data_IF_270884999489
#
_entry.id   IF_270884999489
#
_cell.length_a   1.000
_cell.length_b   1.000
_cell.length_c   1.000
_cell.angle_alpha   90.00
_cell.angle_beta   90.00
_cell.angle_gamma   90.00
#
_symmetry.space_group_name_H-M   'P 1'
#
loop_
_entity.id
_entity.type
_entity.pdbx_description
1 polymer ?
#
# COMPACT_ATOMS: atom_id res chain seq x y z
N UNK A 1 -23.23 26.36 8.55
CA UNK A 1 -24.29 25.57 8.07
C UNK A 1 -24.04 25.42 6.78
N UNK A 2 -23.76 24.48 7.01
CA UNK A 2 -23.18 23.45 5.55
C UNK A 2 -24.55 22.72 5.08
N UNK A 3 -24.83 22.61 4.15
CA UNK A 3 -25.99 21.69 3.62
C UNK A 3 -25.87 20.48 3.02
N UNK A 4 -26.28 19.22 2.94
CA UNK A 4 -26.02 17.95 1.77
C UNK A 4 -25.95 18.20 0.33
N UNK A 5 -25.26 17.77 -0.12
CA UNK A 5 -25.40 17.65 -1.66
C UNK A 5 -25.99 16.27 -2.23
N UNK A 6 -27.37 16.83 -2.00
CA UNK A 6 -28.52 15.09 -2.49
C UNK A 6 -29.09 16.18 -3.68
N UNK A 7 -28.27 15.91 -5.16
CA UNK A 7 -29.03 16.21 -6.04
C UNK A 7 -28.21 16.25 -7.23
N UNK A 8 -27.93 14.64 -7.55
CA UNK A 8 -27.44 14.41 -8.73
C UNK A 8 -27.59 12.63 -9.14
N UNK A 9 -28.61 12.37 -9.50
CA UNK A 9 -28.34 11.58 -10.82
C UNK A 9 -30.03 10.75 -11.03
N UNK A 10 -31.09 11.07 -11.44
CA UNK A 10 -32.15 11.12 -11.97
C UNK A 10 -31.83 10.25 -13.12
N UNK A 11 -31.23 10.03 -14.00
CA UNK A 11 -31.39 9.48 -15.43
C UNK A 11 -31.96 8.34 -15.47
N UNK A 12 -33.30 7.97 -15.78
CA UNK A 12 -33.78 6.79 -16.41
C UNK A 12 -33.37 6.68 -16.97
N UNK A 13 -33.18 4.92 -17.32
CA UNK A 13 -32.65 4.44 -18.67
C UNK A 13 -33.58 4.39 -19.75
N UNK A 14 -33.14 4.57 -21.06
CA UNK A 14 -33.82 4.45 -22.11
C UNK A 14 -34.61 3.20 -22.25
N UNK A 15 -36.01 3.17 -22.44
CA UNK A 15 -36.51 2.03 -22.55
C UNK A 15 -36.73 1.47 -24.19
N UNK A 16 -36.15 0.18 -24.29
CA UNK A 16 -36.44 -0.18 -25.76
C UNK A 16 -34.49 -0.54 -26.29
N UNK A 17 -34.40 -2.27 -25.54
CA UNK A 17 -33.23 -3.06 -25.98
C UNK A 17 -33.65 -4.13 -25.63
N UNK A 18 -33.62 -5.37 -26.17
CA UNK A 18 -34.14 -6.69 -25.98
C UNK A 18 -33.11 -7.16 -24.47
N UNK A 19 -33.59 -7.96 -23.51
CA UNK A 19 -32.78 -8.66 -22.17
C UNK A 19 -32.17 -9.59 -23.08
N UNK A 20 -30.76 -9.56 -23.74
CA UNK A 20 -30.45 -10.98 -24.51
C UNK A 20 -29.79 -11.28 -22.65
N UNK A 21 -30.47 -12.36 -22.03
CA UNK A 21 -29.66 -13.34 -20.88
C UNK A 21 -28.15 -13.10 -20.69
N UNK A 22 -27.49 -12.37 -20.13
CA UNK A 22 -26.23 -12.73 -20.50
C UNK A 22 -26.02 -13.66 -18.76
N UNK A 23 -26.06 -14.87 -19.74
CA UNK A 23 -24.83 -15.96 -19.17
C UNK A 23 -24.26 -15.49 -17.65
N UNK A 24 -24.34 -16.32 -16.81
CA UNK A 24 -23.28 -16.25 -15.65
C UNK A 24 -21.74 -15.60 -16.33
N UNK A 25 -21.44 -14.45 -15.58
CA UNK A 25 -20.30 -14.01 -15.99
C UNK A 25 -18.59 -14.96 -15.08
N UNK A 26 -17.77 -15.62 -16.00
CA UNK A 26 -17.12 -16.95 -15.30
C UNK A 26 -15.80 -15.90 -15.48
N UNK A 27 -15.47 -16.11 -14.51
CA UNK A 27 -14.60 -14.85 -13.99
C UNK A 27 -12.56 -16.12 -13.99
N UNK A 28 -11.91 -15.70 -14.58
CA UNK A 28 -10.37 -16.41 -14.92
C UNK A 28 -9.64 -16.32 -13.59
N UNK A 29 -9.13 -17.47 -12.68
CA UNK A 29 -8.47 -17.59 -11.24
C UNK A 29 -7.63 -15.90 -11.21
N UNK A 30 -7.32 -15.31 -12.30
CA UNK A 30 -6.20 -14.15 -12.08
C UNK A 30 -7.25 -12.91 -11.61
N UNK A 31 -8.46 -13.02 -12.19
CA UNK A 31 -9.67 -11.77 -11.90
C UNK A 31 -10.12 -12.10 -10.59
N UNK A 32 -10.57 -13.20 -10.70
CA UNK A 32 -10.87 -13.70 -9.19
C UNK A 32 -9.96 -13.15 -7.77
N UNK A 33 -8.59 -13.13 -8.06
CA UNK A 33 -7.58 -12.60 -7.46
C UNK A 33 -7.88 -11.49 -7.35
N UNK A 34 -7.51 -10.33 -8.60
CA UNK A 34 -7.95 -9.20 -8.24
C UNK A 34 -9.12 -8.49 -7.40
N UNK A 35 -10.12 -8.88 -7.75
CA UNK A 35 -11.22 -8.54 -7.00
C UNK A 35 -11.33 -8.58 -5.26
N UNK A 36 -10.33 -9.94 -5.24
CA UNK A 36 -10.79 -10.16 -4.03
C UNK A 36 -9.31 -9.45 -2.52
N UNK A 37 -8.41 -8.67 -4.01
CA UNK A 37 -7.17 -8.67 -3.38
C UNK A 37 -7.21 -6.71 -3.45
N UNK A 38 -7.86 -6.36 -4.54
CA UNK A 38 -7.90 -4.57 -4.68
C UNK A 38 -8.75 -4.12 -3.76
N UNK A 39 -9.83 -4.74 -3.12
CA UNK A 39 -10.20 -3.87 -1.42
C UNK A 39 -9.51 -4.31 -0.29
N UNK A 40 -9.01 -4.96 -0.37
CA UNK A 40 -7.87 -5.32 0.63
C UNK A 40 -7.08 -4.11 0.62
N UNK A 41 -6.01 -3.71 -0.59
CA UNK A 41 -4.94 -2.78 -0.88
C UNK A 41 -5.62 -0.79 -1.00
N UNK A 42 -7.24 -1.12 -1.18
CA UNK A 42 -7.39 0.17 -1.06
C UNK A 42 -7.98 1.09 0.31
N UNK A 43 -8.13 -0.46 1.34
CA UNK A 43 -8.47 -0.40 2.73
C UNK A 43 -7.44 -0.21 3.88
N UNK A 44 -6.04 -0.72 3.25
CA UNK A 44 -4.62 -0.59 3.83
C UNK A 44 -4.39 0.99 3.35
N UNK A 45 -5.01 1.44 2.23
CA UNK A 45 -4.71 3.34 1.88
C UNK A 45 -5.52 3.92 2.31
N UNK A 46 -6.30 3.79 3.23
CA UNK A 46 -7.81 4.48 3.60
C UNK A 46 -6.95 4.86 5.11
N UNK A 47 -6.66 3.52 5.83
CA UNK A 47 -6.32 3.51 7.22
C UNK A 47 -4.72 4.11 7.36
N UNK A 48 -4.15 3.96 6.83
CA UNK A 48 -3.01 5.30 6.22
C UNK A 48 -3.52 6.76 6.45
N UNK A 49 -3.64 7.02 5.84
CA UNK A 49 -4.52 8.57 5.25
C UNK A 49 -5.42 8.60 6.21
N UNK A 50 -6.20 7.98 6.82
CA UNK A 50 -7.10 8.94 7.99
C UNK A 50 -6.18 8.14 9.15
N UNK A 51 -5.23 7.80 9.43
CA UNK A 51 -3.96 7.62 10.87
C UNK A 51 -4.99 6.91 11.58
N UNK A 52 -5.36 5.79 11.19
CA UNK A 52 -5.81 4.36 11.63
C UNK A 52 -4.69 3.28 11.81
N UNK A 53 -3.53 3.66 12.09
CA UNK A 53 -2.24 3.29 12.32
C UNK A 53 -2.83 2.05 13.40
N UNK A 54 -3.30 1.48 14.28
CA UNK A 54 -3.76 0.10 14.72
C UNK A 54 -4.26 -0.88 14.03
N UNK A 55 -5.18 -0.10 13.17
CA UNK A 55 -5.98 -1.11 12.67
C UNK A 55 -4.99 -1.39 11.34
N UNK A 56 -4.14 -0.45 11.00
CA UNK A 56 -3.28 -1.23 9.87
C UNK A 56 -2.36 -1.96 10.26
N UNK A 57 -1.96 -2.33 11.40
CA UNK A 57 -0.93 -2.92 11.94
C UNK A 57 -1.38 -4.41 11.98
N UNK A 58 -2.81 -4.61 12.52
CA UNK A 58 -3.84 -5.80 12.15
C UNK A 58 -3.63 -6.49 10.81
N UNK A 59 -3.11 -5.78 9.78
CA UNK A 59 -3.34 -5.96 8.29
C UNK A 59 -2.30 -7.30 7.70
N UNK A 60 -1.14 -6.92 9.01
CA UNK A 60 -0.02 -7.85 8.72
C UNK A 60 -0.32 -9.30 9.78
N UNK A 61 0.50 -10.28 9.12
CA UNK A 61 0.98 -11.19 10.05
C UNK A 61 2.08 -11.39 11.40
N UNK A 62 2.50 -12.10 12.19
CA UNK A 62 2.90 -11.92 13.36
C UNK A 62 4.44 -12.21 13.19
N UNK A 63 4.89 -13.05 11.97
CA UNK A 63 6.02 -13.22 11.13
C UNK A 63 6.27 -12.28 10.42
N UNK A 64 5.63 -11.36 10.07
CA UNK A 64 5.98 -10.08 8.84
C UNK A 64 7.30 -9.66 8.65
N UNK A 65 7.91 -9.80 7.49
CA UNK A 65 9.02 -8.80 7.14
C UNK A 65 8.85 -7.73 6.34
N UNK A 66 8.91 -6.67 7.08
CA UNK A 66 8.75 -5.20 6.52
C UNK A 66 10.03 -4.84 5.57
N UNK A 67 10.49 -4.70 4.25
CA UNK A 67 11.24 -4.49 3.85
C UNK A 67 11.87 -3.72 2.90
N UNK A 68 12.61 -2.13 2.92
CA UNK A 68 13.13 -0.96 1.94
C UNK A 68 14.52 -1.56 1.51
N UNK A 69 14.60 -1.75 0.78
CA UNK A 69 15.76 -1.85 -0.17
C UNK A 69 16.45 -0.28 -0.50
N UNK A 70 17.65 -0.40 -0.23
CA UNK A 70 18.34 0.97 -0.57
C UNK A 70 18.84 1.02 -2.37
N UNK A 71 18.15 1.83 -3.41
CA UNK A 71 18.02 1.79 -4.36
C UNK A 71 19.32 2.46 -4.70
N UNK A 72 20.53 2.00 -5.73
CA UNK A 72 21.60 2.27 -6.26
C UNK A 72 21.84 2.37 -7.60
N UNK A 73 22.11 4.14 -8.14
CA UNK A 73 22.44 4.03 -9.77
C UNK A 73 23.46 3.39 -9.88
N UNK A 74 23.00 2.46 -10.75
CA UNK A 74 24.23 1.62 -11.55
C UNK A 74 24.01 1.44 -12.81
N UNK A 75 25.30 0.83 -13.52
CA UNK A 75 25.22 1.14 -15.04
C UNK A 75 24.25 -0.31 -15.81
N UNK A 76 23.56 0.32 -16.86
CA UNK A 76 23.05 -0.69 -17.54
C UNK A 76 23.03 -2.04 -16.98
N UNK A 77 24.45 -2.59 -17.42
CA UNK A 77 24.58 -3.89 -17.82
C UNK A 77 24.38 -4.68 -15.99
N UNK A 78 25.15 -3.58 -15.13
CA UNK A 78 24.78 -4.44 -13.81
C UNK A 78 23.66 -3.45 -12.65
N UNK A 79 22.47 -4.08 -13.64
CA UNK A 79 20.98 -4.03 -13.13
C UNK A 79 20.54 -4.94 -11.97
N UNK A 80 21.07 -5.85 -11.96
CA UNK A 80 20.84 -7.04 -11.25
C UNK A 80 21.37 -6.54 -9.51
N UNK A 81 22.31 -5.29 -9.78
CA UNK A 81 23.07 -4.87 -8.28
C UNK A 81 22.21 -3.15 -8.14
N UNK A 82 21.23 -2.94 -8.35
CA UNK A 82 20.20 -1.83 -8.11
C UNK A 82 20.12 -1.81 -6.91
N UNK A 83 19.55 -3.48 -6.41
CA UNK A 83 18.69 -3.03 -5.18
C UNK A 83 19.48 -3.31 -3.69
N UNK A 84 20.09 -3.69 -3.23
CA UNK A 84 20.24 -4.07 -2.21
C UNK A 84 19.57 -5.60 -1.61
N UNK A 85 20.67 -6.77 -0.54
CA UNK A 85 19.80 -7.89 -0.42
C UNK A 85 19.40 -7.70 1.02
N UNK A 86 18.35 -8.73 1.57
CA UNK A 86 18.07 -8.53 2.28
C UNK A 86 19.38 -9.15 3.29
N UNK A 87 19.73 -8.25 5.28
CA UNK A 87 20.87 -8.49 5.41
C UNK A 87 22.16 -7.31 4.82
N UNK A 88 22.00 -6.99 3.83
CA UNK A 88 22.61 -5.71 3.64
C UNK A 88 22.24 -4.69 4.19
N UNK A 89 22.60 -3.28 4.22
CA UNK A 89 22.53 -1.87 4.70
C UNK A 89 21.05 -1.36 3.48
N UNK A 90 19.89 -1.74 4.19
CA UNK A 90 18.44 -1.25 4.15
C UNK A 90 18.09 -0.22 4.20
N UNK A 91 16.95 0.40 3.71
CA UNK A 91 16.34 2.11 4.21
C UNK A 91 15.68 0.62 5.76
N UNK A 92 14.66 0.23 5.63
CA UNK A 92 14.04 -0.53 6.33
C UNK A 92 14.09 -1.97 6.23
N UNK A 93 14.44 -2.90 7.50
CA UNK A 93 14.48 -4.20 7.74
C UNK A 93 13.38 -3.97 8.89
N UNK A 94 12.45 -4.63 9.12
CA UNK A 94 11.24 -4.41 10.19
C UNK A 94 10.82 -5.56 10.43
N UNK A 95 10.42 -5.88 12.00
CA UNK A 95 9.40 -7.01 11.92
C UNK A 95 8.47 -6.51 12.75
N UNK A 96 7.43 -7.23 12.84
CA UNK A 96 5.65 -7.19 13.44
C UNK A 96 6.27 -5.94 14.64
N UNK A 97 6.90 -6.36 15.58
CA UNK A 97 7.42 -5.56 16.94
C UNK A 97 8.11 -3.92 16.71
N UNK A 98 8.77 -3.60 15.52
CA UNK A 98 9.41 -2.77 15.05
C UNK A 98 8.45 -1.60 14.51
N UNK A 99 7.19 -2.54 13.85
CA UNK A 99 6.57 -1.61 12.83
C UNK A 99 5.40 -1.10 14.12
N UNK A 100 5.15 -2.11 15.39
CA UNK A 100 4.63 -1.54 16.46
C UNK A 100 5.01 -0.39 17.28
N UNK A 101 6.36 -0.65 17.43
CA UNK A 101 7.25 0.58 18.01
C UNK A 101 7.00 2.12 17.31
N UNK A 102 6.95 2.01 15.87
CA UNK A 102 6.71 3.02 15.04
C UNK A 102 5.51 3.82 15.25
N UNK A 103 4.41 2.59 15.35
CA UNK A 103 2.78 3.59 15.25
C UNK A 103 3.01 4.01 16.87
N UNK A 104 3.24 3.44 17.75
CA UNK A 104 3.71 3.92 19.07
C UNK A 104 4.34 5.02 19.58
N UNK A 105 4.96 5.69 18.60
CA UNK A 105 5.92 6.58 18.80
C UNK A 105 5.35 7.86 17.93
N UNK A 106 4.60 7.12 17.37
CA UNK A 106 3.50 8.58 16.30
C UNK A 106 2.28 9.08 17.38
N UNK A 107 1.43 7.65 18.36
CA UNK A 107 0.31 8.09 19.09
C UNK A 107 0.99 8.83 20.35
N UNK A 108 2.42 8.23 20.57
CA UNK A 108 2.52 9.41 21.55
C UNK A 108 2.99 10.80 21.96
N UNK A 109 2.53 11.35 20.84
CA UNK A 109 3.11 12.26 20.61
C UNK A 109 4.48 12.86 20.88
N UNK A 110 5.49 11.96 21.06
CA UNK A 110 6.95 12.20 20.90
C UNK A 110 7.53 12.24 19.58
N UNK A 111 6.68 12.38 18.79
CA UNK A 111 7.45 12.60 17.34
C UNK A 111 7.37 13.93 16.84
N UNK A 112 7.93 14.82 17.46
CA UNK A 112 7.68 15.73 17.30
C UNK A 112 7.42 16.37 15.60
N UNK A 113 8.65 16.09 14.68
CA UNK A 113 8.30 15.86 13.90
C UNK A 113 7.44 16.10 12.74
N UNK A 114 6.17 15.57 13.76
CA UNK A 114 4.97 14.96 12.95
C UNK A 114 3.75 15.46 13.92
N UNK A 115 4.15 16.71 14.78
CA UNK A 115 2.87 17.69 14.91
C UNK A 115 3.42 18.92 14.53
N UNK A 116 2.34 19.04 14.13
CA UNK A 116 1.01 19.00 13.55
C UNK A 116 0.71 17.93 12.54
N UNK A 117 0.26 16.33 12.44
CA UNK A 117 0.72 15.64 12.15
C UNK A 117 0.18 15.78 10.21
N UNK A 118 1.12 15.10 9.63
CA UNK A 118 1.15 15.02 8.41
C UNK A 118 -0.04 14.01 7.40
N UNK A 119 -0.17 15.22 6.38
CA UNK A 119 -1.56 14.58 5.69
C UNK A 119 -0.89 13.77 4.76
N UNK A 120 -1.69 12.81 4.31
CA UNK A 120 -1.11 11.91 3.26
C UNK A 120 -2.46 11.74 2.13
N UNK A 121 -2.27 11.14 1.13
CA UNK A 121 -2.70 10.36 0.18
C UNK A 121 -2.16 9.69 -0.56
N UNK A 122 -2.22 8.06 0.13
CA UNK A 122 -1.59 7.02 -0.88
C UNK A 122 -2.78 6.61 -2.27
N UNK A 123 -2.17 6.48 -2.98
CA UNK A 123 -2.60 5.54 -4.93
C UNK A 123 -2.10 4.33 -4.78
N UNK A 124 -2.63 3.61 -4.59
CA UNK A 124 -2.48 2.11 -5.11
C UNK A 124 -3.14 1.07 -6.43
N UNK A 125 -2.07 1.12 -7.35
CA UNK A 125 -2.82 0.68 -8.59
C UNK A 125 -1.62 -0.85 -9.09
N UNK A 126 -2.07 -0.73 -10.57
CA UNK A 126 -0.91 -1.98 -11.27
C UNK A 126 -1.06 -3.18 -10.58
N UNK A 127 -2.15 -4.00 -9.81
CA UNK A 127 -2.17 -4.78 -8.95
C UNK A 127 -1.89 -6.40 -9.83
N UNK A 128 -0.83 -6.90 -10.03
CA UNK A 128 -0.37 -8.47 -10.38
C UNK A 128 -0.18 -9.23 -9.04
N UNK A 129 -1.30 -10.03 -9.24
CA UNK A 129 -1.38 -11.19 -7.97
C UNK A 129 -1.33 -12.92 -9.09
N UNK A 130 -0.40 -13.38 -8.08
CA UNK A 130 0.06 -14.96 -8.52
C UNK A 130 0.09 -15.80 -7.21
N UNK A 131 -1.04 -17.06 -7.44
CA UNK A 131 -1.01 -18.08 -6.34
C UNK A 131 0.74 -18.45 -6.25
N UNK A 132 0.91 -18.84 -4.99
CA UNK A 132 1.90 -19.93 -5.00
C UNK A 132 1.61 -21.11 -4.33
N UNK A 133 2.29 -22.19 -4.56
CA UNK A 133 2.46 -23.81 -3.64
C UNK A 133 1.81 -24.07 -2.34
N UNK A 134 2.30 -22.77 -1.75
CA UNK A 134 2.11 -22.49 -0.11
C UNK A 134 0.21 -22.66 0.07
N UNK A 135 -0.34 -22.16 -0.72
CA UNK A 135 -1.24 -21.46 -0.41
C UNK A 135 -1.25 -19.78 -0.16
N UNK A 136 -0.11 -19.19 -0.34
CA UNK A 136 0.15 -17.74 -0.33
C UNK A 136 -0.26 -17.05 -1.70
N UNK A 137 -0.03 -15.99 -2.03
CA UNK A 137 0.07 -15.07 -3.09
C UNK A 137 0.82 -13.82 -2.77
N UNK A 138 1.71 -14.05 -4.34
CA UNK A 138 3.01 -13.24 -4.38
C UNK A 138 1.75 -12.26 -4.86
N UNK A 139 1.70 -10.57 -4.70
CA UNK A 139 1.29 -9.51 -4.91
C UNK A 139 2.04 -8.71 -5.25
N UNK A 140 2.13 -7.43 -6.34
CA UNK A 140 2.87 -6.48 -7.35
C UNK A 140 2.19 -5.36 -7.06
N UNK A 141 2.07 -4.28 -6.87
CA UNK A 141 1.31 -3.09 -6.82
C UNK A 141 2.81 -1.76 -7.12
N UNK A 142 1.95 -0.88 -7.74
CA UNK A 142 2.58 0.18 -7.45
C UNK A 142 2.21 1.30 -6.81
N UNK A 143 2.66 2.57 -6.34
CA UNK A 143 1.85 3.34 -5.48
C UNK A 143 2.56 4.55 -5.77
N UNK A 144 1.85 5.48 -5.57
CA UNK A 144 2.16 7.22 -5.65
C UNK A 144 1.56 7.30 -3.84
N UNK A 145 2.39 8.39 -3.07
CA UNK A 145 2.16 8.75 -2.14
C UNK A 145 2.66 10.35 -2.37
N UNK A 146 1.59 11.05 -1.84
CA UNK A 146 1.24 12.35 -1.85
C UNK A 146 1.49 13.06 -0.35
N UNK A 147 2.61 13.33 0.47
CA UNK A 147 2.52 14.26 1.82
C UNK A 147 2.50 15.63 2.00
N UNK A 148 1.88 15.89 2.73
CA UNK A 148 1.58 17.53 3.13
C UNK A 148 1.79 17.67 4.46
N UNK A 149 2.70 18.54 4.39
CA UNK A 149 3.40 18.35 6.50
C UNK A 149 3.56 20.48 6.58
N UNK A 150 3.03 21.08 7.56
CA UNK A 150 2.86 22.60 7.54
C UNK A 150 1.96 23.31 5.99
N UNK A 151 2.50 24.23 5.68
CA UNK A 151 2.37 24.89 4.74
C UNK A 151 3.33 25.16 3.82
N UNK A 152 4.58 24.41 3.48
CA UNK A 152 5.29 24.27 2.47
C UNK A 152 5.95 22.95 2.57
N UNK A 153 5.98 22.15 3.15
CA UNK A 153 6.62 20.72 3.31
C UNK A 153 5.57 20.10 2.38
N UNK A 154 6.08 19.21 0.49
CA UNK A 154 5.22 18.84 0.15
C UNK A 154 6.45 17.27 0.46
N UNK A 155 5.75 16.31 -0.12
CA UNK A 155 7.08 15.16 -0.85
C UNK A 155 5.63 14.70 -1.67
N UNK A 156 6.06 13.85 -2.50
CA UNK A 156 5.68 12.87 -3.82
C UNK A 156 6.70 11.30 -3.64
N UNK A 157 6.51 10.82 -3.00
CA UNK A 157 6.84 9.40 -3.30
C UNK A 157 6.02 8.42 -4.42
N UNK A 158 7.23 7.66 -4.99
CA UNK A 158 6.82 6.73 -6.17
C UNK A 158 7.49 5.57 -5.82
N UNK A 159 6.89 4.31 -6.28
CA UNK A 159 7.53 3.35 -6.53
C UNK A 159 6.47 1.72 -6.40
N UNK A 160 7.56 0.73 -6.04
CA UNK A 160 6.27 -0.52 -6.11
C UNK A 160 6.32 -1.46 -4.73
N UNK A 161 5.27 -2.31 -4.49
CA UNK A 161 5.63 -3.15 -3.46
C UNK A 161 5.48 -4.55 -4.24
N UNK A 162 5.85 -5.37 -3.60
CA UNK A 162 6.27 -7.01 -3.52
C UNK A 162 5.71 -7.26 -2.45
N UNK A 163 4.51 -7.87 -2.28
CA UNK A 163 4.48 -8.79 -0.88
C UNK A 163 3.44 -10.14 -1.50
N UNK A 164 3.67 -10.73 -0.19
CA UNK A 164 3.45 -11.97 -0.08
C UNK A 164 2.15 -11.95 1.09
N UNK A 165 1.15 -12.00 0.62
CA UNK A 165 -0.30 -12.35 1.32
C UNK A 165 -0.51 -14.02 1.26
N UNK A 166 -1.18 -14.20 3.26
CA UNK A 166 -1.10 -15.26 3.70
C UNK A 166 -2.72 -15.01 4.12
N UNK A 167 -3.64 -15.62 4.10
CA UNK A 167 -4.89 -15.76 4.66
C UNK A 167 -4.64 -16.67 6.25
N UNK A 168 -4.73 -15.82 7.39
CA UNK A 168 -5.27 -15.78 8.53
C UNK A 168 -6.45 -15.76 9.01
N UNK A 169 -7.36 -16.59 9.17
CA UNK A 169 -8.87 -16.38 9.85
C UNK A 169 -9.68 -15.94 8.94
N UNK A 170 -9.20 -16.79 7.81
CA UNK A 170 -10.32 -16.15 6.61
C UNK A 170 -9.82 -14.92 6.05
N UNK A 171 -8.89 -14.15 6.64
CA UNK A 171 -8.95 -12.59 5.87
C UNK A 171 -7.45 -12.25 5.46
N UNK A 172 -6.77 -11.74 4.80
CA UNK A 172 -5.65 -11.27 4.03
C UNK A 172 -4.97 -10.27 4.97
N UNK A 173 -3.42 -10.80 5.16
CA UNK A 173 -2.53 -10.25 5.91
C UNK A 173 -1.47 -10.48 4.71
N UNK A 174 -0.52 -9.29 5.33
CA UNK A 174 1.09 -9.38 4.57
C UNK A 174 1.79 -10.24 5.45
N UNK A 175 2.47 -10.90 4.67
CA UNK A 175 3.57 -11.99 5.74
C UNK A 175 4.79 -11.55 5.53
N UNK A 176 5.11 -10.69 4.12
CA UNK A 176 6.51 -10.18 3.51
C UNK A 176 5.69 -9.31 2.51
N UNK A 177 6.42 -7.61 3.27
CA UNK A 177 6.68 -6.68 2.14
C UNK A 177 7.54 -6.05 1.84
N UNK A 178 8.19 -5.78 0.43
CA UNK A 178 9.21 -5.41 -0.15
C UNK A 178 8.82 -4.07 -1.21
N UNK A 179 9.46 -2.92 -0.34
CA UNK A 179 8.69 -1.78 -0.67
C UNK A 179 10.29 -1.11 -1.86
N UNK A 180 9.71 -0.91 -2.86
CA UNK A 180 10.90 -0.43 -4.24
C UNK A 180 10.45 1.13 -4.41
N UNK A 181 11.30 2.09 -3.25
CA UNK A 181 11.52 3.39 -4.17
C UNK A 181 12.30 3.60 -5.55
N UNK A 182 11.21 4.32 -6.62
CA UNK A 182 11.71 5.04 -7.76
C UNK A 182 13.19 5.67 -7.31
N UNK A 183 13.32 6.67 -6.35
CA UNK A 183 13.69 7.53 -6.00
C UNK A 183 14.92 6.74 -5.20
N UNK A 184 16.21 7.30 -5.67
CA UNK A 184 17.86 6.15 -5.01
C UNK A 184 17.94 7.29 -3.59
N UNK A 185 17.61 8.64 -3.99
CA UNK A 185 18.36 9.20 -2.86
C UNK A 185 16.53 10.10 -1.89
N UNK A 186 16.08 9.99 -1.03
CA UNK A 186 14.91 10.55 0.20
C UNK A 186 15.58 12.11 0.44
N UNK A 187 15.19 12.87 -0.31
CA UNK A 187 15.35 14.49 -0.09
C UNK A 187 14.91 15.01 1.55
N UNK A 188 14.02 14.13 2.09
CA UNK A 188 13.18 14.33 3.55
C UNK A 188 14.52 13.98 4.88
N UNK A 189 14.16 14.80 5.69
CA UNK A 189 14.81 14.63 7.43
C UNK A 189 14.71 12.98 7.81
N UNK A 190 13.02 12.39 7.53
CA UNK A 190 12.88 11.93 8.07
C UNK A 190 11.52 11.11 7.02
N UNK A 191 11.67 9.91 7.19
CA UNK A 191 10.16 8.62 6.61
C UNK A 191 9.87 8.55 7.64
N UNK A 192 8.81 9.49 7.74
CA UNK A 192 7.64 9.09 9.19
C UNK A 192 6.15 8.57 8.57
N UNK A 193 6.13 8.30 6.79
CA UNK A 193 5.26 7.68 6.33
C UNK A 193 5.27 6.22 6.25
N UNK A 194 4.33 5.55 6.41
CA UNK A 194 4.11 4.41 5.96
C UNK A 194 3.78 4.45 4.39
N UNK A 195 4.52 2.96 3.74
CA UNK A 195 4.56 2.34 2.51
C UNK A 195 4.03 1.38 2.07
#
# INVERSE_FOLDING_TARGET
MHQPADALISSSPPAGGGEGERGPVTLTPHQALWIELMPFYIREAWLLDERKLKEWLDLFTDDVLYFMPRRKNVPRRELHRELTSQGDLAILEEDKRYLEMRVARLDSGMAWAEDPPSRTRHLIGNLEATPLDNGEVAARTAFLVYRSHLETDHQLLSGCREDVLRKVDGAWKVARRTIILDANVLLDKNLSVFL
#
